data_IF_626724311877
#
_entry.id   IF_626724311877
#
_cell.length_a   1.000
_cell.length_b   1.000
_cell.length_c   1.000
_cell.angle_alpha   90.00
_cell.angle_beta   90.00
_cell.angle_gamma   90.00
#
_symmetry.space_group_name_H-M   'P 1'
#
loop_
_entity.id
_entity.type
_entity.pdbx_description
1 polymer ?
#
# COMPACT_ATOMS: atom_id res chain seq x y z
N UNK A 1 -16.03 1.57 9.82
CA UNK A 1 -15.15 1.24 8.94
C UNK A 1 -14.38 2.66 9.03
N UNK A 2 -13.02 3.56 9.14
CA UNK A 2 -12.68 4.76 8.37
C UNK A 2 -12.16 4.77 6.98
N UNK A 3 -12.68 5.53 6.22
CA UNK A 3 -12.24 5.53 5.10
C UNK A 3 -11.15 7.27 5.38
N UNK A 4 -10.21 7.05 4.31
CA UNK A 4 -9.33 8.87 4.00
C UNK A 4 -9.53 8.55 2.52
N UNK A 5 -9.48 9.27 2.43
CA UNK A 5 -8.91 10.07 1.22
C UNK A 5 -9.22 12.19 0.81
N UNK A 6 -8.52 12.16 -0.43
CA UNK A 6 -8.45 14.02 -0.81
C UNK A 6 -8.91 14.24 -1.68
N UNK A 7 -9.17 15.41 -2.35
CA UNK A 7 -9.39 15.78 -3.85
C UNK A 7 -8.27 16.00 -4.43
N UNK A 8 -7.65 16.70 -3.77
CA UNK A 8 -5.75 17.10 -3.98
C UNK A 8 -5.04 15.39 -4.69
N UNK A 9 -5.91 14.41 -4.09
CA UNK A 9 -4.74 13.36 -5.16
C UNK A 9 -5.41 13.15 -6.57
N UNK A 10 -6.13 14.40 -7.08
CA UNK A 10 -6.67 13.85 -8.76
C UNK A 10 -5.51 15.11 -9.42
N UNK A 11 -4.97 15.85 -8.01
CA UNK A 11 -4.06 16.80 -9.04
C UNK A 11 -2.60 15.84 -9.34
N UNK A 12 -2.44 15.08 -8.33
CA UNK A 12 -1.17 13.91 -9.22
C UNK A 12 -1.89 13.76 -10.90
N UNK A 13 -1.08 14.26 -11.83
CA UNK A 13 -1.69 14.15 -13.01
C UNK A 13 -0.56 13.81 -13.87
N UNK A 14 -0.69 12.29 -14.60
CA UNK A 14 0.30 11.91 -15.42
C UNK A 14 -0.23 12.24 -16.77
N UNK A 15 1.11 11.80 -17.86
CA UNK A 15 0.44 12.13 -19.55
C UNK A 15 -0.48 11.42 -19.82
N UNK A 16 -1.21 11.79 -20.83
CA UNK A 16 -2.51 10.86 -21.22
C UNK A 16 -2.03 9.66 -21.87
N UNK A 17 -2.95 8.19 -21.32
CA UNK A 17 -2.42 6.97 -21.34
C UNK A 17 -1.88 6.34 -20.30
N UNK A 18 -1.29 7.47 -19.40
CA UNK A 18 -0.30 6.25 -18.24
C UNK A 18 -1.24 5.61 -17.31
N UNK A 19 -1.24 4.17 -17.21
CA UNK A 19 -1.81 3.48 -16.73
C UNK A 19 -2.10 4.25 -15.10
N UNK A 20 -1.06 4.37 -14.28
CA UNK A 20 -1.36 5.56 -12.97
C UNK A 20 -2.44 6.20 -13.01
N UNK A 21 -3.69 6.57 -13.34
CA UNK A 21 -4.27 7.71 -14.02
C UNK A 21 -5.43 8.16 -12.67
N UNK A 22 -5.87 9.09 -12.60
CA UNK A 22 -6.99 10.12 -11.71
C UNK A 22 -8.23 9.24 -12.01
N UNK A 23 -8.23 8.63 -12.82
CA UNK A 23 -9.80 7.73 -13.13
C UNK A 23 -10.06 6.96 -12.35
N UNK A 24 -8.91 6.42 -11.61
CA UNK A 24 -8.40 5.25 -10.80
C UNK A 24 -8.93 5.39 -9.58
N UNK A 25 -8.87 6.83 -8.97
CA UNK A 25 -9.25 7.12 -7.58
C UNK A 25 -11.29 7.12 -8.02
N UNK A 26 -11.43 8.03 -9.22
CA UNK A 26 -12.35 8.41 -9.20
C UNK A 26 -13.66 6.95 -9.71
N UNK A 27 -13.03 5.55 -10.02
CA UNK A 27 -13.20 4.53 -9.94
C UNK A 27 -13.64 4.57 -8.54
N UNK A 28 -12.64 4.14 -7.47
CA UNK A 28 -13.37 3.45 -6.51
C UNK A 28 -14.01 4.43 -5.46
N UNK A 29 -14.03 5.89 -5.83
CA UNK A 29 -15.05 6.54 -5.08
C UNK A 29 -16.03 6.12 -5.35
N UNK A 30 -16.60 5.83 -7.22
CA UNK A 30 -17.52 5.66 -7.20
C UNK A 30 -18.09 4.05 -6.58
N UNK A 31 -17.46 3.19 -6.64
CA UNK A 31 -17.87 2.05 -6.33
C UNK A 31 -18.24 2.15 -4.81
N UNK A 32 -17.49 3.04 -4.05
CA UNK A 32 -17.62 3.14 -2.43
C UNK A 32 -18.62 4.31 -1.78
N UNK A 33 -19.35 4.32 -3.27
CA UNK A 33 -20.13 5.78 -3.05
C UNK A 33 -21.76 5.47 -1.82
N UNK A 34 -21.97 4.06 -1.70
CA UNK A 34 -23.39 3.77 -1.36
C UNK A 34 -22.90 2.85 0.08
N UNK A 35 -21.25 2.70 0.25
CA UNK A 35 -21.09 2.37 1.49
C UNK A 35 -21.15 2.96 2.83
N UNK A 36 -22.16 2.39 3.87
CA UNK A 36 -21.86 2.97 4.96
C UNK A 36 -20.49 3.44 5.83
N UNK A 37 -19.48 4.18 5.48
CA UNK A 37 -18.10 4.83 5.65
C UNK A 37 -18.18 5.55 6.60
N UNK A 38 -17.28 6.13 7.63
CA UNK A 38 -16.46 7.07 8.18
C UNK A 38 -15.88 8.02 7.59
N UNK A 39 -16.17 8.61 6.86
CA UNK A 39 -15.08 9.39 5.76
C UNK A 39 -14.57 10.69 6.19
N UNK A 40 -13.15 10.61 6.37
CA UNK A 40 -12.72 11.79 6.16
C UNK A 40 -11.22 12.42 5.68
N UNK A 41 -11.11 13.53 5.60
CA UNK A 41 -10.34 14.25 4.68
C UNK A 41 -9.09 13.36 5.03
N UNK A 42 -7.96 13.30 4.37
CA UNK A 42 -6.48 12.94 4.28
C UNK A 42 -6.04 13.89 4.67
N UNK A 43 -5.39 14.06 5.66
CA UNK A 43 -4.53 15.18 6.33
C UNK A 43 -3.29 15.54 5.46
N UNK A 44 -2.44 16.51 5.23
CA UNK A 44 -1.19 16.46 4.74
C UNK A 44 -0.41 15.74 5.73
N UNK A 45 0.72 15.36 5.54
CA UNK A 45 1.75 14.61 6.62
C UNK A 45 2.93 15.70 6.96
N UNK A 46 3.29 15.93 8.03
CA UNK A 46 4.32 16.38 8.54
C UNK A 46 5.87 16.07 8.12
N UNK A 47 6.79 17.18 8.18
CA UNK A 47 7.75 16.69 7.43
C UNK A 47 8.26 15.44 8.09
N UNK A 48 8.11 15.61 9.59
CA UNK A 48 8.89 14.98 10.58
C UNK A 48 8.57 13.08 9.64
N UNK A 49 6.94 12.70 9.48
CA UNK A 49 6.76 11.24 9.34
C UNK A 49 7.41 11.04 8.11
N UNK A 50 7.33 11.47 6.77
CA UNK A 50 8.07 11.59 5.80
C UNK A 50 9.79 11.36 5.86
N UNK A 51 10.05 12.12 7.18
CA UNK A 51 11.67 11.95 7.73
C UNK A 51 12.05 10.33 8.20
N UNK A 52 11.01 9.92 9.18
CA UNK A 52 11.25 8.58 9.46
C UNK A 52 11.82 7.76 8.15
N UNK A 53 11.22 7.61 6.98
CA UNK A 53 11.95 6.70 5.83
C UNK A 53 12.55 7.30 4.73
N UNK A 54 12.55 8.93 4.48
CA UNK A 54 13.64 9.30 3.29
C UNK A 54 14.32 10.47 3.98
N UNK A 55 15.86 10.55 3.95
CA UNK A 55 16.62 11.90 4.26
C UNK A 55 15.93 12.68 3.36
N UNK A 56 16.45 13.97 4.65
CA UNK A 56 15.95 15.52 3.89
C UNK A 56 16.70 15.30 2.55
N UNK A 57 18.06 14.93 1.85
CA UNK A 57 18.35 15.21 0.73
C UNK A 57 17.62 14.85 -0.67
N UNK A 58 16.63 13.12 -0.16
CA UNK A 58 15.85 12.72 -0.82
C UNK A 58 14.46 14.16 -1.31
N UNK A 59 14.01 13.76 -0.13
CA UNK A 59 12.66 15.20 0.17
C UNK A 59 13.16 16.30 -0.91
N UNK A 60 13.84 16.96 -0.59
CA UNK A 60 14.48 18.15 -1.05
C UNK A 60 15.02 18.08 -2.92
N UNK A 61 15.02 16.77 -3.18
CA UNK A 61 15.04 16.36 -4.95
C UNK A 61 13.69 16.04 -5.24
N UNK A 62 12.87 15.34 -4.59
CA UNK A 62 11.77 15.30 -4.69
C UNK A 62 10.89 17.00 -4.98
N UNK A 63 11.08 17.80 -3.89
CA UNK A 63 10.41 18.84 -4.17
C UNK A 63 10.80 19.57 -4.88
N UNK A 64 12.36 19.92 -5.60
CA UNK A 64 12.87 20.77 -6.78
C UNK A 64 12.59 20.00 -8.07
N UNK A 65 12.34 18.65 -8.01
CA UNK A 65 11.62 18.17 -9.35
C UNK A 65 10.34 18.30 -10.02
N UNK A 66 9.52 19.16 -9.16
CA UNK A 66 8.21 19.82 -9.46
C UNK A 66 8.12 20.76 -10.43
N UNK A 67 7.85 20.18 -11.56
CA UNK A 67 7.21 21.07 -12.65
C UNK A 67 6.32 22.28 -12.29
N UNK A 68 6.79 23.66 -12.81
CA UNK A 68 5.48 24.72 -12.60
C UNK A 68 4.24 25.04 -13.46
N UNK A 69 4.22 23.55 -14.73
CA UNK A 69 3.35 23.50 -15.44
C UNK A 69 3.24 21.90 -16.33
N UNK A 70 2.78 21.10 -16.51
CA UNK A 70 3.07 20.17 -17.37
C UNK A 70 3.15 18.67 -16.29
N UNK A 71 4.04 18.08 -17.05
CA UNK A 71 4.47 17.23 -16.15
C UNK A 71 5.81 17.11 -16.23
N UNK A 72 6.87 16.44 -15.44
CA UNK A 72 8.20 15.73 -15.61
C UNK A 72 8.43 14.97 -15.05
N UNK A 73 9.37 13.91 -15.58
CA UNK A 73 9.79 12.43 -15.45
C UNK A 73 10.64 12.56 -14.40
N UNK A 74 10.86 11.81 -12.85
CA UNK A 74 11.51 11.63 -12.31
C UNK A 74 11.96 10.31 -11.84
N UNK A 75 11.98 9.54 -12.84
CA UNK A 75 12.64 8.29 -13.60
C UNK A 75 11.60 8.10 -14.91
N UNK A 76 12.26 6.22 -15.38
CA UNK A 76 11.64 5.82 -16.71
C UNK A 76 10.01 5.80 -16.43
N UNK A 77 9.50 5.57 -15.51
CA UNK A 77 8.09 5.44 -15.26
C UNK A 77 7.28 6.29 -14.55
N UNK A 78 7.99 7.11 -13.54
CA UNK A 78 7.49 7.67 -12.55
C UNK A 78 6.88 9.31 -12.97
N UNK A 79 5.80 9.81 -12.90
CA UNK A 79 5.80 10.99 -14.02
C UNK A 79 5.35 12.68 -12.22
N UNK A 80 5.50 13.65 -12.37
CA UNK A 80 5.60 15.06 -11.45
C UNK A 80 4.75 15.54 -12.32
N UNK A 81 3.77 16.31 -11.37
CA UNK A 81 2.74 17.56 -11.96
C UNK A 81 3.18 18.38 -10.78
N UNK A 82 2.37 19.72 -11.23
CA UNK A 82 2.62 20.53 -9.67
C UNK A 82 1.71 19.99 -8.64
N UNK A 83 1.06 19.54 -8.84
CA UNK A 83 -0.11 18.94 -7.25
C UNK A 83 0.55 17.18 -6.92
N UNK A 84 1.37 16.94 -7.73
CA UNK A 84 2.02 15.61 -6.85
C UNK A 84 2.64 15.69 -5.56
N UNK A 85 3.31 16.42 -5.12
CA UNK A 85 4.34 16.71 -3.86
C UNK A 85 2.65 16.93 -2.93
N UNK A 86 2.18 17.66 -3.27
CA UNK A 86 0.92 17.77 -2.30
C UNK A 86 -0.18 16.23 -2.24
N UNK A 87 -0.42 15.91 -3.22
CA UNK A 87 -1.00 14.47 -3.49
C UNK A 87 -0.30 14.02 -2.50
N UNK A 88 1.05 13.37 -2.48
CA UNK A 88 1.72 12.42 -1.79
C UNK A 88 1.28 12.70 -0.43
N UNK A 89 1.82 13.91 0.11
CA UNK A 89 1.93 14.26 1.31
C UNK A 89 0.37 13.94 1.91
N UNK A 90 -0.56 14.03 0.92
CA UNK A 90 -2.28 13.41 1.96
C UNK A 90 -1.99 12.27 1.63
N UNK A 91 -1.32 10.91 0.53
CA UNK A 91 -1.08 9.93 1.01
C UNK A 91 -0.59 9.43 2.35
N UNK A 92 0.72 10.25 2.49
CA UNK A 92 1.14 9.90 3.73
C UNK A 92 0.63 10.24 4.95
N UNK A 93 -0.02 11.19 4.80
CA UNK A 93 -0.77 11.97 6.10
C UNK A 93 -1.87 11.15 6.33
N UNK A 94 -2.96 11.06 5.57
CA UNK A 94 -3.93 9.82 5.08
C UNK A 94 -3.85 8.55 6.02
N UNK A 95 -2.51 7.65 5.57
CA UNK A 95 -1.75 6.78 6.42
C UNK A 95 -1.47 6.91 7.91
N UNK A 96 -0.86 8.29 8.30
CA UNK A 96 -0.60 8.38 9.53
C UNK A 96 -1.93 8.70 10.60
N UNK A 97 -2.75 9.66 9.80
CA UNK A 97 -3.95 9.78 10.44
C UNK A 97 -4.82 8.10 10.49
N UNK A 98 -4.69 7.44 10.00
CA UNK A 98 -5.26 5.94 9.95
C UNK A 98 -5.06 5.38 10.85
N UNK A 99 -3.77 4.82 11.28
CA UNK A 99 -2.32 4.49 12.38
C UNK A 99 -2.65 5.06 13.44
N UNK A 100 -2.86 6.76 13.27
CA UNK A 100 -3.64 7.32 15.03
C UNK A 100 -5.24 6.70 14.98
N UNK A 101 -5.98 6.98 14.64
CA UNK A 101 -7.14 6.67 14.96
C UNK A 101 -7.43 5.34 14.83
N UNK A 102 -6.82 3.93 14.13
CA UNK A 102 -6.70 2.71 15.00
C UNK A 102 -6.16 3.01 16.38
N UNK A 103 -5.19 2.95 16.51
CA UNK A 103 -4.49 3.05 17.60
C UNK A 103 -5.22 3.66 18.76
N UNK A 104 -5.67 4.79 18.60
CA UNK A 104 -6.67 5.32 19.52
C UNK A 104 -7.98 5.06 20.08
N UNK A 105 -8.22 3.72 19.23
CA UNK A 105 -10.26 2.99 19.24
C UNK A 105 -10.94 3.63 18.56
N UNK A 106 -10.57 4.43 17.55
CA UNK A 106 -11.73 5.57 16.86
C UNK A 106 -12.26 4.92 15.79
N UNK A 107 -11.47 3.64 15.62
CA UNK A 107 -11.94 3.34 14.38
C UNK A 107 -11.08 1.77 14.79
N UNK A 108 -12.15 0.77 14.62
CA UNK A 108 -11.24 -0.75 14.42
C UNK A 108 -10.44 -1.05 13.14
N UNK A 109 -10.92 -0.72 11.96
CA UNK A 109 -10.01 -0.51 10.61
C UNK A 109 -10.23 0.50 9.86
N UNK A 110 -9.30 0.83 8.88
CA UNK A 110 -9.28 2.05 8.08
C UNK A 110 -8.94 1.36 6.93
N UNK A 111 -9.32 2.37 5.68
CA UNK A 111 -8.91 2.32 4.14
C UNK A 111 -8.39 3.57 3.78
N UNK A 112 -6.89 4.04 3.01
CA UNK A 112 -6.67 4.82 2.38
C UNK A 112 -7.03 4.85 1.14
N UNK A 113 -7.64 5.74 0.86
CA UNK A 113 -8.05 5.53 -0.82
C UNK A 113 -6.93 7.05 -1.66
N UNK A 114 -5.85 6.70 -1.51
CA UNK A 114 -5.37 8.02 -1.85
C UNK A 114 -4.28 7.28 -2.97
N UNK A 115 -3.93 8.54 -3.83
CA UNK A 115 -2.64 8.32 -4.97
C UNK A 115 -1.84 9.49 -4.81
N UNK A 116 -0.52 9.62 -5.16
CA UNK A 116 0.35 8.48 -6.05
C UNK A 116 0.38 7.06 -4.89
N UNK A 117 0.68 6.48 -5.33
CA UNK A 117 0.90 5.04 -4.55
C UNK A 117 2.37 5.11 -3.72
N UNK A 118 2.84 4.47 -2.78
CA UNK A 118 3.57 4.19 -2.10
C UNK A 118 5.11 2.87 -1.68
N UNK A 119 4.89 1.48 -2.19
CA UNK A 119 5.01 0.63 -2.21
C UNK A 119 6.50 0.09 -2.67
N UNK A 120 6.96 0.78 -3.66
CA UNK A 120 8.05 1.31 -4.66
C UNK A 120 8.84 1.84 -4.20
N UNK A 121 9.18 2.99 -3.45
CA UNK A 121 9.61 4.53 -3.03
C UNK A 121 10.59 3.41 -1.83
N UNK A 122 11.85 3.08 -2.41
CA UNK A 122 13.05 2.84 -1.37
C UNK A 122 13.63 4.52 -0.78
N UNK A 123 14.74 4.20 0.17
CA UNK A 123 15.04 4.83 1.14
C UNK A 123 15.79 6.44 0.03
N UNK A 124 16.11 6.68 -0.69
CA UNK A 124 16.35 7.54 -1.81
C UNK A 124 16.01 7.44 -2.92
N UNK A 125 14.93 6.52 -3.34
CA UNK A 125 14.88 6.55 -4.70
C UNK A 125 13.54 6.72 -4.78
N UNK A 126 12.69 7.33 -5.69
CA UNK A 126 11.33 7.43 -6.10
C UNK A 126 11.55 6.12 -7.23
N UNK A 127 10.75 5.65 -7.72
CA UNK A 127 10.32 4.52 -8.53
C UNK A 127 8.85 4.06 -8.72
N UNK A 128 8.48 3.30 -9.95
CA UNK A 128 7.37 2.89 -9.92
C UNK A 128 6.18 3.22 -9.26
N UNK A 129 5.87 4.72 -9.92
CA UNK A 129 5.11 5.90 -9.42
C UNK A 129 4.83 5.87 -8.38
N UNK A 130 6.15 5.88 -7.44
CA UNK A 130 5.80 5.69 -5.82
C UNK A 130 6.89 7.13 -5.59
N UNK A 131 6.34 7.73 -4.87
CA UNK A 131 7.35 9.18 -4.51
C UNK A 131 7.91 8.69 -2.91
N UNK A 132 6.93 8.30 -2.19
CA UNK A 132 6.98 8.46 -0.85
C UNK A 132 6.70 6.89 -0.26
N UNK A 133 7.54 6.44 0.85
CA UNK A 133 7.08 4.86 0.93
C UNK A 133 5.79 5.29 2.23
N UNK A 134 4.66 5.30 1.69
CA UNK A 134 3.48 5.64 2.80
C UNK A 134 3.13 4.33 3.57
N UNK A 135 3.55 3.16 3.23
CA UNK A 135 2.70 2.36 3.87
C UNK A 135 4.31 1.99 5.45
N UNK A 136 5.26 1.77 4.81
CA UNK A 136 6.72 1.98 5.58
C UNK A 136 6.97 3.32 6.36
N UNK A 137 6.35 4.60 5.89
CA UNK A 137 5.38 5.75 7.08
C UNK A 137 5.14 5.52 8.23
N UNK A 138 3.82 4.67 7.71
CA UNK A 138 2.54 4.45 8.58
C UNK A 138 3.16 3.48 9.66
N UNK A 139 4.13 2.01 9.45
CA UNK A 139 5.04 1.08 9.95
C UNK A 139 5.69 1.73 11.22
N UNK A 140 6.53 3.10 10.23
CA UNK A 140 7.46 3.63 11.70
C UNK A 140 6.68 4.64 12.27
N UNK A 141 5.94 5.42 12.26
CA UNK A 141 4.68 6.23 12.80
C UNK A 141 4.13 5.04 13.98
N UNK A 142 4.25 3.87 13.92
CA UNK A 142 3.40 2.70 14.53
C UNK A 142 3.94 2.75 15.49
N UNK A 143 5.45 2.02 15.23
CA UNK A 143 6.72 1.62 16.18
C UNK A 143 7.54 3.20 16.36
N UNK A 144 7.90 4.54 16.16
CA UNK A 144 8.69 5.30 16.85
C UNK A 144 7.79 6.56 17.59
N UNK A 145 6.53 6.53 16.85
CA UNK A 145 5.65 7.80 17.44
C UNK A 145 4.26 6.69 18.59
N UNK A 146 4.31 5.98 18.44
CA UNK A 146 3.34 5.38 19.23
C UNK A 146 3.57 4.43 20.15
N UNK A 147 4.86 3.87 20.03
CA UNK A 147 5.86 2.78 20.82
C UNK A 147 5.27 1.27 20.47
N UNK A 148 5.16 1.04 19.30
CA UNK A 148 4.18 -0.73 19.26
C UNK A 148 5.59 -1.09 19.20
N UNK A 149 5.42 -2.69 19.40
CA UNK A 149 6.58 -3.52 19.73
C UNK A 149 6.75 -4.37 18.57
N UNK A 150 5.31 -4.35 17.87
CA UNK A 150 5.57 -5.49 16.41
C UNK A 150 4.59 -5.10 15.81
N UNK A 151 5.03 -4.78 14.32
CA UNK A 151 4.00 -4.10 13.10
C UNK A 151 4.31 -5.13 12.03
N UNK A 152 3.16 -5.24 11.45
CA UNK A 152 2.90 -6.86 10.16
C UNK A 152 2.78 -5.59 8.96
N UNK A 153 3.50 -5.22 7.97
CA UNK A 153 3.17 -5.17 6.42
C UNK A 153 2.49 -5.74 5.79
N UNK A 154 1.88 -6.24 5.30
CA UNK A 154 1.19 -7.67 4.24
C UNK A 154 0.81 -6.55 2.52
N UNK A 155 2.00 -7.20 1.51
CA UNK A 155 1.95 -6.88 0.66
C UNK A 155 1.23 -7.76 -0.52
N UNK A 156 -0.23 -7.22 -1.28
CA UNK A 156 -0.77 -8.31 -1.87
C UNK A 156 -0.48 -7.51 -3.40
N UNK A 157 0.25 -6.03 -3.82
CA UNK A 157 -0.02 -5.75 -4.67
C UNK A 157 0.97 -7.03 -5.61
N UNK A 158 1.00 -6.65 -6.94
CA UNK A 158 0.81 -7.83 -7.85
C UNK A 158 2.59 -7.83 -8.40
N UNK A 159 3.26 -6.23 -8.34
CA UNK A 159 4.65 -5.94 -7.92
C UNK A 159 5.66 -6.29 -6.97
N UNK A 160 6.18 -6.34 -6.64
CA UNK A 160 7.33 -7.09 -5.84
C UNK A 160 7.47 -4.90 -4.75
N UNK A 161 6.77 -5.09 -3.34
CA UNK A 161 6.91 -4.21 -2.87
C UNK A 161 8.45 -3.71 -2.19
N UNK A 162 9.57 -3.22 -3.02
CA UNK A 162 10.90 -3.43 -3.22
C UNK A 162 11.39 -2.00 -2.37
N UNK A 163 10.41 -0.54 -2.23
CA UNK A 163 10.61 0.57 -1.42
C UNK A 163 9.80 0.47 -0.12
N UNK A 164 8.71 -0.95 0.53
CA UNK A 164 8.90 -1.29 1.79
C UNK A 164 10.01 -2.25 2.29
N UNK A 165 10.54 -3.33 1.38
CA UNK A 165 11.28 -4.21 1.98
C UNK A 165 12.50 -3.64 1.82
N UNK A 166 13.13 -1.65 1.30
CA UNK A 166 14.07 -1.37 1.56
C UNK A 166 14.26 -0.84 2.78
N UNK A 167 13.02 0.04 3.33
CA UNK A 167 12.74 0.84 4.04
C UNK A 167 12.43 0.21 5.76
N UNK A 168 12.34 -1.50 5.66
CA UNK A 168 12.22 -2.08 6.54
C UNK A 168 12.80 -3.01 6.77
N UNK A 169 14.16 -3.21 6.17
CA UNK A 169 15.61 -4.17 5.52
C UNK A 169 16.03 -4.33 7.11
N UNK A 170 16.34 -3.07 7.90
CA UNK A 170 16.66 -3.33 9.30
C UNK A 170 15.92 -2.92 10.24
N UNK A 171 14.99 -3.35 10.68
CA UNK A 171 13.67 -2.92 11.40
C UNK A 171 13.23 -4.32 12.07
N UNK A 172 13.75 -4.98 13.35
CA UNK A 172 13.61 -5.97 13.63
C UNK A 172 11.73 -6.29 14.26
N UNK A 173 11.17 -5.36 14.38
CA UNK A 173 10.31 -4.99 15.15
C UNK A 173 8.92 -5.07 13.81
N UNK A 174 9.51 -4.79 13.11
CA UNK A 174 8.75 -5.42 11.85
C UNK A 174 8.72 -6.51 10.80
N UNK A 175 7.66 -7.16 10.32
CA UNK A 175 7.66 -8.20 9.93
C UNK A 175 7.11 -7.59 8.65
N UNK A 176 7.66 -8.15 6.85
CA UNK A 176 7.38 -7.71 5.63
C UNK A 176 6.98 -8.74 4.72
N UNK A 177 5.61 -9.13 4.28
CA UNK A 177 5.31 -10.10 3.77
C UNK A 177 5.11 -9.68 2.12
N UNK A 178 5.48 -9.90 0.87
CA UNK A 178 4.62 -9.44 -0.36
C UNK A 178 4.86 -10.91 -1.39
N UNK A 179 3.63 -11.00 -1.46
CA UNK A 179 3.20 -11.79 -3.09
C UNK A 179 3.00 -11.09 -3.70
N UNK A 180 3.74 -11.63 -5.07
CA UNK A 180 4.38 -10.79 -6.60
C UNK A 180 4.51 -11.73 -7.44
N UNK A 181 4.33 -11.17 -8.31
CA UNK A 181 4.79 -12.28 -9.94
C UNK A 181 6.40 -11.56 -9.62
N UNK A 182 6.79 -12.86 -10.30
CA UNK A 182 8.04 -12.99 -10.96
C UNK A 182 8.67 -14.53 -11.53
N UNK A 183 9.25 -13.73 -13.28
CA UNK A 183 9.99 -12.67 -13.17
C UNK A 183 8.43 -11.57 -13.52
N UNK A 184 8.90 -10.00 -13.17
CA UNK A 184 8.57 -8.82 -13.28
C UNK A 184 8.92 -7.37 -12.81
N UNK A 185 8.29 -6.42 -13.23
CA UNK A 185 8.85 -5.46 -12.56
C UNK A 185 8.75 -5.46 -10.92
N UNK A 186 10.10 -4.80 -10.48
CA UNK A 186 10.90 -4.13 -10.39
C UNK A 186 12.18 -5.24 -10.15
N UNK A 187 12.15 -6.52 -10.73
CA UNK A 187 13.23 -7.46 -10.89
C UNK A 187 14.00 -8.17 -9.95
N UNK A 188 13.33 -7.93 -8.24
CA UNK A 188 13.76 -7.72 -7.13
C UNK A 188 12.15 -9.17 -6.25
N UNK A 189 12.74 -9.39 -4.96
CA UNK A 189 11.26 -9.85 -4.18
C UNK A 189 12.05 -11.55 -4.19
N UNK A 190 13.63 -11.99 -4.49
CA UNK A 190 14.03 -13.35 -4.48
C UNK A 190 13.34 -13.94 -2.95
N UNK A 191 12.87 -14.92 -2.84
CA UNK A 191 12.31 -16.02 -1.59
C UNK A 191 13.71 -15.54 -0.62
N UNK A 192 15.25 -15.05 -1.13
CA UNK A 192 16.10 -15.66 -0.53
C UNK A 192 16.15 -14.35 -0.23
N UNK A 193 16.09 -13.39 0.00
CA UNK A 193 15.61 -11.84 0.26
C UNK A 193 14.74 -11.85 1.98
N UNK A 194 15.82 -11.90 2.57
CA UNK A 194 15.12 -12.42 4.21
C UNK A 194 15.34 -11.59 5.58
N UNK A 195 15.89 -10.26 4.70
CA UNK A 195 16.04 -8.96 5.60
C UNK A 195 17.42 -9.02 6.86
N UNK A 196 18.19 -8.48 7.28
CA UNK A 196 19.12 -8.04 8.51
C UNK A 196 18.56 -8.97 9.36
N UNK A 197 17.29 -9.75 9.83
CA UNK A 197 17.06 -10.59 11.38
C UNK A 197 15.86 -11.52 10.71
N UNK A 198 15.73 -11.61 9.45
CA UNK A 198 14.63 -13.09 8.82
C UNK A 198 13.31 -12.41 9.08
N UNK A 199 12.98 -11.27 8.93
CA UNK A 199 11.44 -10.40 9.29
C UNK A 199 11.12 -10.49 7.56
N UNK A 200 11.48 -10.33 6.46
CA UNK A 200 11.13 -10.07 5.21
C UNK A 200 10.60 -11.54 4.61
N UNK A 201 9.49 -11.78 4.25
CA UNK A 201 8.80 -12.99 3.33
C UNK A 201 8.66 -12.47 1.91
N UNK A 202 9.10 -12.97 1.02
CA UNK A 202 8.77 -12.87 -0.08
C UNK A 202 8.22 -14.07 -0.83
N UNK A 203 6.89 -14.24 -1.35
CA UNK A 203 6.33 -14.86 -1.74
C UNK A 203 6.00 -14.94 -3.63
N UNK A 204 7.48 -15.19 -4.53
CA UNK A 204 7.13 -15.25 -5.58
C UNK A 204 5.92 -16.15 -6.45
N UNK A 205 5.53 -15.72 -7.29
CA UNK A 205 3.86 -16.10 -7.99
C UNK A 205 4.68 -16.30 -9.31
N UNK A 206 4.19 -17.08 -9.98
CA UNK A 206 4.32 -17.26 -11.91
C UNK A 206 3.34 -16.71 -12.32
N UNK A 207 3.87 -15.80 -13.43
CA UNK A 207 2.65 -15.35 -14.43
C UNK A 207 1.62 -16.32 -14.80
N UNK A 208 0.44 -16.61 -14.58
CA UNK A 208 -0.75 -17.62 -15.06
C UNK A 208 -1.04 -18.23 -13.43
N UNK A 209 -0.53 -17.21 -12.42
CA UNK A 209 -1.01 -17.84 -11.41
C UNK A 209 -2.44 -17.13 -10.31
N UNK A 210 -3.62 -17.87 -10.30
CA UNK A 210 -4.34 -17.74 -10.11
C UNK A 210 -4.80 -18.07 -8.25
N UNK A 211 -6.32 -18.04 -7.78
CA UNK A 211 -6.46 -17.60 -6.38
C UNK A 211 -5.70 -19.09 -5.64
N UNK A 212 -5.86 -20.17 -6.28
CA UNK A 212 -5.34 -21.21 -5.69
C UNK A 212 -3.91 -21.45 -5.12
N UNK A 213 -3.05 -20.64 -6.28
CA UNK A 213 -1.59 -20.49 -5.73
C UNK A 213 -1.35 -20.01 -5.23
N UNK A 214 -2.08 -18.55 -5.11
CA UNK A 214 -1.84 -17.29 -4.22
C UNK A 214 -2.53 -18.27 -2.65
N UNK A 215 -3.62 -18.79 -2.62
CA UNK A 215 -4.02 -19.01 -0.96
C UNK A 215 -2.84 -20.11 -0.61
N UNK A 216 -2.56 -21.18 -1.60
CA UNK A 216 -1.22 -21.90 -1.10
C UNK A 216 0.40 -20.91 -0.74
N UNK A 217 0.42 -19.77 -0.89
CA UNK A 217 1.81 -18.96 -0.85
C UNK A 217 1.39 -18.19 0.78
N UNK A 218 -0.24 -17.43 0.57
CA UNK A 218 -0.15 -16.82 1.60
C UNK A 218 -0.61 -17.66 3.03
N UNK A 219 -1.33 -18.65 2.74
CA UNK A 219 -1.55 -19.45 4.11
C UNK A 219 -0.48 -19.36 5.12
N UNK A 220 0.84 -20.37 4.73
CA UNK A 220 2.35 -20.50 6.00
C UNK A 220 2.53 -18.91 6.14
N UNK A 221 2.46 -17.94 4.83
CA UNK A 221 2.63 -16.99 5.17
C UNK A 221 1.80 -16.09 6.30
N UNK A 222 0.54 -16.27 6.88
CA UNK A 222 -0.44 -15.94 7.78
C UNK A 222 -0.34 -16.68 8.85
N UNK A 223 -0.08 -17.92 8.90
CA UNK A 223 0.92 -18.45 10.17
C UNK A 223 2.12 -17.68 10.76
N UNK A 224 3.24 -17.86 9.70
CA UNK A 224 4.08 -16.84 10.24
C UNK A 224 4.07 -15.42 11.17
N UNK A 225 2.89 -14.30 10.51
CA UNK A 225 2.37 -13.43 10.97
C UNK A 225 1.90 -13.35 12.18
N UNK A 226 1.08 -14.94 12.31
CA UNK A 226 0.26 -15.42 13.31
C UNK A 226 1.61 -15.42 14.85
N UNK A 227 2.72 -16.28 14.48
CA UNK A 227 3.27 -16.47 15.22
C UNK A 227 4.30 -15.11 15.84
N UNK A 228 4.25 -14.21 14.95
CA UNK A 228 5.25 -12.78 15.19
C UNK A 228 4.37 -12.09 15.97
N UNK A 229 2.93 -12.42 15.95
CA UNK A 229 2.13 -11.50 17.42
C UNK A 229 2.10 -10.02 16.52
N UNK A 230 2.18 -9.51 15.82
CA UNK A 230 1.82 -8.13 15.87
C UNK A 230 0.41 -7.13 16.47
N UNK A 231 1.15 -6.28 16.57
CA UNK A 231 0.13 -5.35 17.51
C UNK A 231 -0.66 -4.12 16.49
N UNK A 232 -0.21 -4.21 15.38
CA UNK A 232 -0.97 -3.87 13.97
C UNK A 232 -1.03 -4.16 13.03
N UNK A 233 -1.58 -4.74 12.32
CA UNK A 233 -1.45 -5.12 10.81
C UNK A 233 -1.64 -4.13 9.44
N UNK A 234 -0.87 -3.53 8.64
CA UNK A 234 -0.49 -2.66 7.61
C UNK A 234 -1.05 -3.19 6.45
N UNK A 235 -1.75 -3.20 5.22
CA UNK A 235 -2.15 -3.54 4.57
C UNK A 235 -1.53 -2.84 3.05
N UNK A 236 -0.62 -2.86 2.39
CA UNK A 236 -0.37 -2.58 0.80
C UNK A 236 -1.03 -3.10 0.01
N UNK A 237 -2.66 -2.49 -0.63
CA UNK A 237 -3.65 -3.37 -1.15
C UNK A 237 -3.50 -2.85 -2.69
N UNK A 238 -2.95 -3.25 -3.41
CA UNK A 238 -3.23 -3.16 -5.06
C UNK A 238 -3.33 -4.11 -5.32
N UNK A 239 -4.50 -3.88 -6.70
CA UNK A 239 -5.66 -4.81 -7.15
C UNK A 239 -5.31 -4.98 -8.91
N UNK A 240 -3.67 -5.00 -9.19
CA UNK A 240 -3.16 -5.31 -10.78
C UNK A 240 -3.15 -6.82 -10.36
N UNK A 241 -3.32 -7.60 -9.21
CA UNK A 241 -2.96 -8.91 -9.34
C UNK A 241 -4.36 -9.94 -10.52
N UNK A 242 -5.16 -8.62 -10.52
CA UNK A 242 -6.79 -9.09 -11.19
C UNK A 242 -6.04 -9.86 -12.29
N UNK A 243 -6.92 -10.30 -13.46
CA UNK A 243 -6.71 -11.30 -14.53
C UNK A 243 -7.05 -10.00 -15.83
N UNK A 244 -7.70 -9.32 -15.36
CA UNK A 244 -7.68 -8.07 -16.54
C UNK A 244 -6.86 -7.31 -16.42
N UNK A 245 -6.31 -6.72 -15.70
CA UNK A 245 -4.87 -5.74 -15.05
C UNK A 245 -4.07 -6.33 -16.20
N UNK A 246 -3.63 -4.69 -16.95
CA UNK A 246 -2.87 -4.59 -17.88
C UNK A 246 -1.69 -4.81 -17.41
N UNK A 247 -0.84 -4.63 -16.46
CA UNK A 247 0.34 -4.54 -16.04
C UNK A 247 0.80 -5.93 -15.56
N UNK A 248 0.34 -6.91 -15.77
CA UNK A 248 0.82 -8.25 -14.89
C UNK A 248 0.05 -9.09 -15.67
N UNK A 249 0.94 -10.51 -15.12
CA UNK A 249 0.00 -11.97 -15.65
C UNK A 249 -0.20 -12.87 -14.36
N UNK A 250 -0.76 -12.24 -13.34
CA UNK A 250 -1.24 -13.55 -12.60
C UNK A 250 -2.52 -13.05 -12.81
N UNK A 251 -3.69 -14.15 -12.68
CA UNK A 251 -4.98 -14.49 -12.64
C UNK A 251 -5.79 -14.52 -11.41
N UNK A 252 -5.52 -13.56 -10.44
CA UNK A 252 -6.67 -13.35 -9.44
C UNK A 252 -8.10 -12.94 -9.91
N UNK A 253 -8.89 -13.08 -9.47
CA UNK A 253 -10.45 -12.64 -9.28
C UNK A 253 -10.60 -12.09 -8.35
N UNK A 254 -11.28 -11.16 -8.31
CA UNK A 254 -12.12 -9.69 -7.29
C UNK A 254 -12.40 -11.05 -5.78
N UNK A 255 -12.67 -12.27 -5.63
CA UNK A 255 -13.13 -13.24 -4.62
C UNK A 255 -11.72 -13.48 -3.62
N UNK A 256 -10.39 -13.51 -4.99
CA UNK A 256 -9.13 -14.01 -3.83
C UNK A 256 -9.19 -12.76 -3.83
N UNK A 257 -9.24 -11.39 -3.36
CA UNK A 257 -8.80 -9.88 -2.82
C UNK A 257 -9.81 -9.93 -1.41
N UNK A 258 -10.90 -10.60 -2.29
CA UNK A 258 -11.80 -10.97 -0.71
C UNK A 258 -11.54 -11.90 0.78
N UNK A 259 -11.19 -13.06 -0.16
CA UNK A 259 -10.48 -13.95 0.55
C UNK A 259 -9.31 -13.75 1.54
N UNK A 260 -7.81 -12.99 1.01
CA UNK A 260 -7.02 -12.53 1.76
C UNK A 260 -7.30 -11.57 2.59
N UNK A 261 -8.30 -10.53 2.39
CA UNK A 261 -8.72 -9.27 3.14
C UNK A 261 -9.17 -10.21 4.35
N UNK A 262 -10.31 -11.31 4.26
CA UNK A 262 -10.61 -11.58 5.56
C UNK A 262 -10.10 -12.75 6.11
N UNK A 263 -8.56 -13.21 5.80
CA UNK A 263 -8.01 -13.97 6.33
C UNK A 263 -7.24 -13.33 6.89
N UNK A 264 -6.46 -11.83 6.56
CA UNK A 264 -5.96 -10.92 7.06
C UNK A 264 -6.94 -10.38 8.33
N UNK A 265 -8.06 -9.76 8.46
CA UNK A 265 -9.10 -9.37 9.30
C UNK A 265 -8.76 -10.38 10.43
N UNK A 266 -9.28 -11.54 10.19
CA UNK A 266 -9.40 -12.87 11.32
C UNK A 266 -8.30 -13.18 11.91
N UNK A 267 -7.42 -12.91 11.10
CA UNK A 267 -5.81 -13.15 11.66
C UNK A 267 -5.61 -12.07 13.33
N UNK A 268 -6.18 -10.75 12.43
CA UNK A 268 -6.03 -9.10 13.54
C UNK A 268 -6.91 -9.59 14.16
N UNK A 269 -7.90 -9.93 13.94
CA UNK A 269 -9.00 -10.16 15.39
C UNK A 269 -8.37 -10.97 16.62
N UNK A 270 -7.47 -11.66 16.20
CA UNK A 270 -7.24 -13.21 17.05
C UNK A 270 -5.75 -12.56 17.54
N UNK A 271 -4.81 -11.29 16.98
CA UNK A 271 -3.76 -11.03 17.44
C UNK A 271 -3.41 -9.64 17.86
N UNK A 272 -4.15 -8.45 17.51
CA UNK A 272 -3.84 -7.08 17.34
C UNK A 272 -5.86 -6.36 17.50
N UNK A 273 -6.43 -7.31 18.33
CA UNK A 273 -7.69 -6.48 18.41
C UNK A 273 -8.50 -6.05 17.02
N UNK A 274 -7.88 -6.37 15.83
CA UNK A 274 -8.63 -6.49 14.72
C UNK A 274 -7.80 -4.67 14.16
N UNK A 275 -6.69 -4.68 14.49
CA UNK A 275 -6.13 -3.04 14.39
C UNK A 275 -5.92 -3.45 12.95
N UNK A 276 -6.70 -3.02 11.60
CA UNK A 276 -5.93 -3.06 10.64
C UNK A 276 -5.78 -1.56 9.68
N UNK A 277 -4.86 -1.20 9.37
CA UNK A 277 -4.81 0.00 8.17
C UNK A 277 -4.40 -0.41 6.74
N UNK A 278 -5.10 -0.27 5.42
CA UNK A 278 -5.10 -0.99 4.57
C UNK A 278 -4.97 0.47 3.43
N UNK A 279 -4.24 0.73 2.40
CA UNK A 279 -3.28 1.62 1.98
C UNK A 279 -3.59 0.87 -0.11
N UNK A 280 -4.63 1.41 -0.37
CA UNK A 280 -4.59 1.39 -1.92
C UNK A 280 -3.19 2.12 -2.66
N UNK A 281 -2.54 1.18 -3.08
CA UNK A 281 -1.31 0.68 -4.24
C UNK A 281 -1.55 0.71 -5.88
N UNK A 282 -1.57 -0.03 -6.43
CA UNK A 282 -1.28 -0.77 -7.79
C UNK A 282 -3.29 -0.84 -8.07
N UNK A 283 -3.37 -1.51 -9.39
CA UNK A 283 -4.90 -1.67 -9.92
C UNK A 283 -4.87 -0.68 -11.14
N UNK A 284 -5.04 -0.84 -11.88
CA UNK A 284 -5.29 -0.47 -13.30
C UNK A 284 -6.33 -0.55 -14.32
N UNK A 285 -6.59 -1.45 -14.48
CA UNK A 285 -8.00 -1.99 -15.30
C UNK A 285 -9.25 -1.63 -14.23
N UNK A 286 -9.78 -0.06 -15.06
CA UNK A 286 -10.57 0.46 -13.72
C UNK A 286 -11.94 -0.33 -13.43
N UNK A 287 -12.76 -1.21 -14.02
CA UNK A 287 -14.08 -2.33 -14.11
C UNK A 287 -13.48 -3.08 -12.41
N UNK A 288 -12.45 -3.61 -13.08
CA UNK A 288 -11.29 -4.65 -11.67
C UNK A 288 -11.20 -4.00 -10.31
N UNK A 289 -10.46 -3.04 -10.95
CA UNK A 289 -10.11 -2.08 -10.14
C UNK A 289 -11.22 -1.67 -8.29
N UNK A 290 -12.27 -0.92 -9.22
CA UNK A 290 -13.81 -0.93 -8.70
C UNK A 290 -14.41 -2.03 -8.16
N UNK A 291 -13.96 -3.55 -8.76
CA UNK A 291 -14.89 -4.62 -8.11
C UNK A 291 -13.83 -4.86 -6.81
N UNK A 292 -12.64 -5.11 -7.37
CA UNK A 292 -11.60 -5.31 -6.09
C UNK A 292 -11.94 -4.73 -5.08
N UNK A 293 -11.72 -2.76 -5.29
CA UNK A 293 -11.83 -2.55 -4.11
C UNK A 293 -13.19 -2.57 -3.26
N UNK A 294 -13.95 -2.67 -3.69
CA UNK A 294 -15.34 -3.21 -2.87
C UNK A 294 -15.32 -4.21 -1.99
N UNK A 295 -15.14 -4.94 -2.79
CA UNK A 295 -14.79 -6.41 -1.71
C UNK A 295 -14.00 -6.52 -1.25
N UNK A 296 -12.80 -5.66 -1.07
CA UNK A 296 -11.43 -6.01 -0.06
C UNK A 296 -12.33 -4.93 0.79
N UNK A 297 -12.95 -3.80 0.51
CA UNK A 297 -14.07 -2.65 1.68
C UNK A 297 -14.60 -3.41 2.14
N UNK A 298 -15.82 -4.20 1.64
CA UNK A 298 -16.96 -5.01 2.20
C UNK A 298 -16.38 -6.09 3.61
N UNK A 299 -14.81 -6.63 3.14
CA UNK A 299 -14.12 -7.28 4.38
C UNK A 299 -13.95 -6.74 5.50
N UNK A 300 -13.22 -5.69 5.66
CA UNK A 300 -12.87 -4.84 5.88
C UNK A 300 -13.85 -4.29 7.15
N UNK A 301 -14.88 -4.36 6.94
CA UNK A 301 -16.05 -3.72 7.52
C UNK A 301 -17.05 -4.82 8.35
N UNK A 302 -16.25 -6.22 8.22
CA UNK A 302 -17.18 -7.09 8.56
C UNK A 302 -16.62 -7.02 10.06
N UNK A 303 -17.42 -7.58 11.46
CA UNK A 303 -17.14 -7.84 12.76
C UNK A 303 -16.34 -8.68 13.06
#
# INVERSE_FOLDING_TARGET
>A
MLYLTHAECLEHREPDGHPEQAARLLAVERALAGMALDRREAPLAARDDVLRCHPEGYIARVERAMPAAGWAMLDGDTYLAPGSLRAALRAVGGVCAAVDAVLADEARRAFVACRPPGHHAETARAMGFCLFGSVAIGAKRALDHHGLSRVAVLDFDVHHGNGTQDLLWDEPRAMFVSSHQMPLYPGSGLASEVGAHGQILNLPLRSGSGGGAMRAAWQPALDRVAAFRPDLILISAGFDAHADDPLAGLEWETQDFAWLTGAICKLADTCCGGRVVSVLEGGYDLPALAASVAAHVDKLREE
#
